data_IF_804333536650
#
_entry.id   IF_804333536650
#
_cell.length_a   1.000
_cell.length_b   1.000
_cell.length_c   1.000
_cell.angle_alpha   90.00
_cell.angle_beta   90.00
_cell.angle_gamma   90.00
#
_symmetry.space_group_name_H-M   'P 1'
#
loop_
_entity.id
_entity.type
_entity.pdbx_description
1 polymer ?
#
# COMPACT_ATOMS: atom_id res chain seq x y z
N UNK A 1 15.39 20.03 26.20
CA UNK A 1 14.75 20.10 25.21
C UNK A 1 15.05 19.73 23.60
N UNK A 2 15.90 19.71 23.25
CA UNK A 2 16.37 18.76 22.27
C UNK A 2 15.86 17.32 22.02
N UNK A 3 15.98 16.67 23.12
CA UNK A 3 15.65 15.19 22.84
C UNK A 3 13.64 15.01 22.91
N UNK A 4 13.08 16.27 23.09
CA UNK A 4 11.78 15.68 22.77
C UNK A 4 11.17 16.27 21.52
N UNK A 5 12.17 17.53 20.86
CA UNK A 5 11.31 17.71 19.22
C UNK A 5 11.98 16.86 18.60
N UNK A 6 13.10 15.92 18.56
CA UNK A 6 13.42 14.64 17.56
C UNK A 6 12.27 13.70 17.79
N UNK A 7 11.88 13.57 19.16
CA UNK A 7 10.99 12.10 18.92
C UNK A 7 9.64 12.77 18.21
N UNK A 8 9.12 13.86 18.50
CA UNK A 8 8.12 14.63 18.03
C UNK A 8 8.24 14.79 16.23
N UNK A 9 9.33 14.67 16.02
CA UNK A 9 9.74 14.88 14.15
C UNK A 9 9.53 13.17 13.68
N UNK A 10 10.71 12.07 14.55
CA UNK A 10 10.31 11.55 14.52
C UNK A 10 8.81 10.18 14.31
N UNK A 11 8.14 10.30 14.71
CA UNK A 11 6.70 10.40 15.27
C UNK A 11 5.75 10.52 14.32
N UNK A 12 5.93 12.10 14.08
CA UNK A 12 5.23 12.67 12.57
C UNK A 12 5.54 12.21 11.30
N UNK A 13 7.39 11.93 11.14
CA UNK A 13 7.61 11.28 9.66
C UNK A 13 6.64 9.35 9.88
N UNK A 14 6.80 8.87 11.23
CA UNK A 14 6.19 7.48 10.98
C UNK A 14 4.78 7.78 10.51
N UNK A 15 4.04 8.77 11.37
CA UNK A 15 2.54 8.43 11.34
C UNK A 15 2.71 8.76 9.29
N UNK A 16 3.30 9.84 9.30
CA UNK A 16 2.75 10.07 7.67
C UNK A 16 3.40 8.81 6.15
N UNK A 17 4.35 8.06 6.98
CA UNK A 17 4.84 6.99 6.05
C UNK A 17 3.81 6.07 6.47
N UNK A 18 2.97 5.72 7.76
CA UNK A 18 2.23 5.00 7.69
C UNK A 18 0.80 5.48 7.14
N UNK A 19 0.29 6.73 6.83
CA UNK A 19 -0.95 6.86 6.52
C UNK A 19 -0.90 7.08 4.64
N UNK A 20 0.81 7.09 4.08
CA UNK A 20 1.47 6.81 2.36
C UNK A 20 1.10 5.41 2.50
N UNK A 21 1.17 4.51 3.51
CA UNK A 21 1.71 2.76 3.08
C UNK A 21 -0.21 2.52 3.09
N UNK A 22 -1.29 2.97 3.91
CA UNK A 22 -2.49 2.54 4.23
C UNK A 22 -3.13 3.34 2.93
N UNK A 23 -2.64 4.29 2.32
CA UNK A 23 -3.59 5.22 1.01
C UNK A 23 -3.06 4.53 -0.14
N UNK A 24 -2.17 3.87 -0.24
CA UNK A 24 -1.22 3.24 -1.17
C UNK A 24 -1.78 1.73 -1.49
N UNK A 25 -2.00 0.72 -0.39
CA UNK A 25 -2.88 -0.68 -0.26
C UNK A 25 -4.24 -0.64 -0.53
N UNK A 26 -5.23 0.73 0.37
CA UNK A 26 -6.27 0.81 -0.07
C UNK A 26 -6.75 1.05 -1.45
N UNK A 27 -5.32 1.75 -2.09
CA UNK A 27 -5.71 1.99 -4.01
C UNK A 27 -5.53 0.54 -4.53
N UNK A 28 -4.40 0.22 -4.48
CA UNK A 28 -4.05 -1.54 -4.47
C UNK A 28 -5.02 -2.10 -4.71
N UNK A 29 -6.28 -2.54 -3.56
CA UNK A 29 -7.20 -3.41 -3.14
C UNK A 29 -8.62 -2.82 -3.91
N UNK A 30 -8.79 -1.36 -4.46
CA UNK A 30 -9.45 -0.93 -4.90
C UNK A 30 -9.53 -1.73 -6.44
N UNK A 31 -8.36 -1.02 -6.75
CA UNK A 31 -7.96 -1.40 -8.55
C UNK A 31 -8.62 -2.71 -8.52
N UNK A 32 -8.02 -3.65 -7.89
CA UNK A 32 -8.41 -4.81 -8.15
C UNK A 32 -9.78 -4.99 -8.23
N UNK A 33 -10.38 -4.97 -6.90
CA UNK A 33 -11.62 -5.11 -6.78
C UNK A 33 -12.62 -4.13 -8.43
N UNK A 34 -12.34 -3.59 -9.01
CA UNK A 34 -12.41 -2.95 -9.95
C UNK A 34 -12.52 -3.61 -11.14
N UNK A 35 -11.02 -4.10 -11.66
CA UNK A 35 -10.86 -5.07 -13.01
C UNK A 35 -11.41 -6.72 -12.67
N UNK A 36 -11.68 -6.50 -11.40
CA UNK A 36 -12.34 -7.95 -11.16
C UNK A 36 -13.80 -7.97 -11.21
N UNK A 37 -14.46 -6.63 -11.31
CA UNK A 37 -15.59 -6.23 -11.82
C UNK A 37 -16.34 -6.68 -12.76
N UNK A 38 -17.06 -7.08 -13.22
CA UNK A 38 -18.36 -8.08 -14.31
C UNK A 38 -18.34 -6.89 -15.32
N UNK A 39 -18.44 -5.45 -14.95
CA UNK A 39 -19.30 -3.94 -15.24
C UNK A 39 -17.65 -4.00 -16.48
N UNK A 40 -16.49 -4.22 -16.26
CA UNK A 40 -15.35 -4.34 -17.12
C UNK A 40 -15.29 -5.63 -17.62
N UNK A 41 -15.84 -6.21 -17.00
CA UNK A 41 -15.44 -7.71 -18.19
C UNK A 41 -15.76 -7.62 -19.21
N UNK A 42 -14.44 -7.68 -20.18
CA UNK A 42 -14.70 -7.73 -21.59
C UNK A 42 -14.49 -6.10 -22.31
N UNK A 43 -14.13 -5.05 -21.20
CA UNK A 43 -13.53 -3.80 -21.75
C UNK A 43 -12.31 -4.00 -21.85
N UNK A 44 -11.17 -4.75 -20.71
CA UNK A 44 -10.34 -4.90 -20.55
C UNK A 44 -9.43 -6.14 -21.74
N UNK A 45 -8.50 -6.12 -21.84
CA UNK A 45 -7.74 -7.29 -22.32
C UNK A 45 -8.33 -8.65 -21.16
N UNK A 46 -7.73 -9.55 -20.73
CA UNK A 46 -7.15 -10.30 -19.84
C UNK A 46 -5.27 -9.96 -20.07
N UNK A 47 -4.91 -10.33 -20.75
CA UNK A 47 -3.48 -9.71 -20.40
C UNK A 47 -3.49 -8.40 -19.58
N UNK A 48 -3.92 -7.50 -19.79
CA UNK A 48 -4.12 -6.20 -19.02
C UNK A 48 -4.58 -6.45 -17.30
N UNK A 49 -5.76 -7.22 -17.63
CA UNK A 49 -6.40 -7.94 -15.90
C UNK A 49 -5.19 -8.00 -15.53
N UNK A 50 -4.64 -9.02 -15.88
CA UNK A 50 -3.47 -9.89 -15.28
C UNK A 50 -2.14 -9.03 -14.87
N UNK A 51 -2.13 -8.49 -15.46
CA UNK A 51 -1.23 -7.66 -15.29
C UNK A 51 -1.25 -6.27 -14.17
N UNK A 52 -1.93 -5.90 -14.21
CA UNK A 52 -3.02 -5.01 -13.46
C UNK A 52 -2.99 -5.91 -11.87
N UNK A 53 -3.93 -6.87 -11.81
CA UNK A 53 -3.79 -7.74 -10.76
C UNK A 53 -2.89 -8.45 -10.39
N UNK A 54 -1.66 -8.88 -11.16
CA UNK A 54 -0.14 -9.23 -10.85
C UNK A 54 0.66 -7.71 -10.00
N UNK A 55 0.41 -6.63 -10.85
CA UNK A 55 1.41 -5.54 -9.55
C UNK A 55 0.45 -5.30 -8.62
N UNK A 56 -0.92 -5.12 -8.50
CA UNK A 56 -1.54 -4.75 -7.24
C UNK A 56 -0.81 -5.82 -5.84
N UNK A 57 -0.93 -7.12 -6.67
CA UNK A 57 -0.48 -7.90 -5.51
C UNK A 57 1.02 -8.09 -5.21
N UNK A 58 1.75 -7.33 -5.92
CA UNK A 58 3.17 -7.50 -6.26
C UNK A 58 3.39 -6.12 -4.69
N UNK A 59 2.49 -4.75 -5.23
CA UNK A 59 2.48 -3.81 -4.13
C UNK A 59 1.71 -4.04 -2.47
N UNK A 60 0.93 -4.77 -2.50
CA UNK A 60 0.48 -5.02 -1.49
C UNK A 60 1.37 -5.97 -0.72
N UNK A 61 1.96 -7.16 -1.29
CA UNK A 61 3.17 -8.02 -0.66
C UNK A 61 4.20 -7.55 -0.15
N UNK A 62 4.92 -6.06 -0.87
CA UNK A 62 5.54 -5.79 -0.26
C UNK A 62 5.16 -4.59 0.84
N UNK A 63 4.10 -3.57 0.85
CA UNK A 63 3.81 -3.09 2.02
C UNK A 63 3.72 -3.84 3.41
N UNK A 64 3.27 -5.17 3.52
CA UNK A 64 2.95 -6.13 4.22
C UNK A 64 4.68 -6.56 4.65
N UNK A 65 5.53 -6.48 4.00
CA UNK A 65 6.72 -6.98 4.43
C UNK A 65 7.39 -5.71 5.33
N UNK A 66 7.34 -4.81 4.43
CA UNK A 66 8.15 -3.22 4.73
C UNK A 66 7.34 -2.73 6.63
N UNK A 67 5.91 -3.20 6.35
CA UNK A 67 5.00 -2.95 8.07
C UNK A 67 5.51 -3.99 8.99
N UNK A 68 6.25 -5.90 8.52
CA UNK A 68 6.83 -6.03 9.63
C UNK A 68 7.86 -5.72 9.82
N UNK A 69 8.62 -5.16 8.61
CA UNK A 69 10.10 -5.00 8.91
C UNK A 69 10.07 -3.69 10.07
N UNK A 70 9.37 -2.73 10.04
CA UNK A 70 9.14 -1.15 10.90
C UNK A 70 8.77 -1.82 12.24
N UNK A 71 8.23 -2.87 12.20
CA UNK A 71 7.50 -3.81 13.87
C UNK A 71 8.32 -4.34 14.62
N UNK A 72 9.27 -4.33 13.92
CA UNK A 72 10.37 -5.84 15.05
C UNK A 72 11.56 -5.14 15.48
N UNK A 73 11.40 -3.45 15.78
CA UNK A 73 12.71 -3.15 16.52
C UNK A 73 11.81 -2.21 17.71
N UNK A 74 10.94 -3.21 18.44
CA UNK A 74 10.14 -2.70 19.86
C UNK A 74 10.65 -3.31 21.07
#
# INVERSE_FOLDING_TARGET
DSSLDKHKEDDEVQRDKVSAKNGLESYAFNMKSTVEDEKLAGKISDDDKQTILTKCNEVISWLDKNQTAEKNER
#
